data_IF_442111582359
#
_entry.id   IF_442111582359
#
_cell.length_a   1.000
_cell.length_b   1.000
_cell.length_c   1.000
_cell.angle_alpha   90.00
_cell.angle_beta   90.00
_cell.angle_gamma   90.00
#
_symmetry.space_group_name_H-M   'P 1'
#
loop_
_entity.id
_entity.type
_entity.pdbx_description
1 polymer ?
#
# COMPACT_ATOMS: atom_id res chain seq x y z
N UNK A 1 -7.87 -12.32 -6.10
CA UNK A 1 -7.28 -11.74 -5.17
C UNK A 1 -7.36 -10.96 -4.32
N UNK A 2 -7.76 -11.15 -3.17
CA UNK A 2 -8.16 -10.61 -1.92
C UNK A 2 -7.15 -9.44 -0.84
N UNK A 3 -6.12 -10.30 -0.90
CA UNK A 3 -4.88 -10.28 0.44
C UNK A 3 -3.82 -10.17 -0.54
N UNK A 4 -2.57 -8.77 -0.33
CA UNK A 4 -1.21 -9.09 -0.87
C UNK A 4 -0.56 -8.73 0.37
N UNK A 5 0.49 -9.61 0.30
CA UNK A 5 1.66 -9.01 1.22
C UNK A 5 2.73 -9.14 0.73
N UNK A 6 3.61 -7.71 0.64
CA UNK A 6 5.18 -7.42 0.36
C UNK A 6 5.54 -6.98 1.63
N UNK A 7 5.28 -7.01 3.12
CA UNK A 7 5.77 -6.96 4.05
C UNK A 7 7.50 -6.91 4.07
N UNK A 8 8.58 -6.60 4.47
CA UNK A 8 9.73 -6.56 4.79
C UNK A 8 10.61 -6.63 3.89
N UNK A 9 10.58 -6.22 2.56
CA UNK A 9 11.06 -5.87 0.99
C UNK A 9 12.06 -5.06 0.85
N UNK A 10 12.66 -4.58 0.25
CA UNK A 10 13.50 -3.20 -0.42
C UNK A 10 12.80 -2.56 -1.60
N UNK A 11 11.42 -2.88 -1.46
CA UNK A 11 10.37 -1.72 -2.45
C UNK A 11 10.60 0.06 -2.55
N UNK A 12 10.87 0.63 -3.08
CA UNK A 12 10.34 1.93 -3.31
C UNK A 12 9.31 2.88 -3.75
N UNK A 13 8.68 1.35 -5.22
CA UNK A 13 7.68 1.58 -5.70
C UNK A 13 6.57 0.49 -6.69
N UNK A 14 5.71 0.55 -6.98
CA UNK A 14 4.80 -0.30 -7.37
C UNK A 14 4.74 -0.23 -8.94
N UNK A 15 4.45 -0.96 -9.19
CA UNK A 15 4.41 -1.44 -10.74
C UNK A 15 2.60 -0.94 -11.03
N UNK A 16 2.26 0.22 -12.33
CA UNK A 16 1.08 0.76 -12.43
C UNK A 16 -0.13 -0.40 -12.92
N UNK A 17 0.49 -1.56 -13.08
CA UNK A 17 -0.80 -2.77 -13.19
C UNK A 17 -0.96 -3.27 -12.32
N UNK A 18 -0.50 -3.28 -10.71
CA UNK A 18 -1.36 -3.06 -9.78
C UNK A 18 -2.67 -2.77 -9.63
N UNK A 19 -2.99 -1.66 -10.14
CA UNK A 19 -4.51 -1.09 -9.94
C UNK A 19 -5.03 -1.59 -10.93
N UNK A 20 -4.66 -2.81 -11.34
CA UNK A 20 -5.75 -4.00 -12.25
C UNK A 20 -6.37 -4.80 -11.03
N UNK A 21 -5.87 -4.72 -9.86
CA UNK A 21 -6.38 -5.60 -8.66
C UNK A 21 -7.42 -5.32 -8.38
N UNK A 22 -8.53 -5.32 -9.19
CA UNK A 22 -9.82 -4.33 -8.56
C UNK A 22 -10.89 -5.41 -7.39
N UNK A 23 -10.18 -6.57 -6.74
CA UNK A 23 -10.79 -7.42 -5.80
C UNK A 23 -9.56 -7.15 -4.77
N UNK A 24 -8.78 -6.15 -4.37
CA UNK A 24 -7.73 -6.61 -3.57
C UNK A 24 -8.53 -5.74 -2.14
N UNK A 25 -8.59 -6.28 -1.38
CA UNK A 25 -9.00 -5.69 0.20
C UNK A 25 -8.13 -5.20 0.89
N UNK A 26 -6.41 -6.37 0.94
CA UNK A 26 -5.78 -6.13 1.77
C UNK A 26 -4.43 -6.13 1.17
N UNK A 27 -3.63 -4.69 1.43
CA UNK A 27 -2.22 -4.84 0.88
C UNK A 27 -1.57 -4.60 1.94
N UNK A 28 -0.37 -5.28 2.31
CA UNK A 28 0.94 -5.33 3.20
C UNK A 28 1.58 -4.59 2.33
N UNK A 29 2.65 -3.55 2.81
CA UNK A 29 4.12 -2.87 2.70
C UNK A 29 4.92 -2.46 3.36
N UNK A 30 4.47 -2.60 4.42
CA UNK A 30 4.88 -2.91 6.08
C UNK A 30 6.95 -2.76 5.77
N UNK A 31 8.10 -2.33 6.41
CA UNK A 31 9.34 -2.29 6.62
C UNK A 31 9.52 -2.32 5.31
N UNK A 32 9.72 -2.00 4.26
CA UNK A 32 10.46 -0.96 3.10
C UNK A 32 10.82 -0.11 2.73
N UNK A 33 11.25 1.10 1.51
CA UNK A 33 12.23 1.70 1.33
C UNK A 33 11.11 2.80 0.39
N UNK A 34 9.82 2.52 0.88
CA UNK A 34 8.74 3.75 0.16
C UNK A 34 8.90 5.32 0.53
N UNK A 35 9.27 6.45 0.03
CA UNK A 35 9.94 7.64 0.53
C UNK A 35 8.56 8.35 0.26
N UNK A 36 7.42 7.78 -0.72
CA UNK A 36 6.22 8.49 -0.95
C UNK A 36 5.19 7.64 -0.85
N UNK A 37 3.59 7.48 -0.48
CA UNK A 37 2.75 6.94 -0.80
C UNK A 37 2.57 6.32 -2.36
N UNK A 38 2.67 5.54 -2.80
CA UNK A 38 2.79 5.05 -4.48
C UNK A 38 1.13 5.79 -5.13
N UNK A 39 1.09 6.45 -5.96
CA UNK A 39 -0.02 6.71 -6.92
C UNK A 39 -0.79 5.41 -7.33
N UNK A 40 -0.10 4.39 -7.45
CA UNK A 40 -1.28 3.13 -7.71
C UNK A 40 -2.03 2.96 -6.66
N UNK A 41 -1.87 3.50 -5.33
CA UNK A 41 -2.85 3.29 -4.72
C UNK A 41 -4.61 3.87 -4.66
N UNK A 42 -4.33 4.70 -5.39
CA UNK A 42 -5.61 5.76 -6.08
C UNK A 42 -6.46 4.79 -6.78
N UNK A 43 -5.32 3.34 -7.75
CA UNK A 43 -6.25 2.79 -8.46
C UNK A 43 -6.33 1.54 -7.98
N UNK A 44 -6.79 1.27 -6.74
CA UNK A 44 -7.12 -0.06 -6.26
C UNK A 44 -8.58 0.57 -5.44
N UNK A 45 -9.95 0.39 -5.81
CA UNK A 45 -10.86 0.54 -5.53
C UNK A 45 -11.44 -0.09 -4.29
N UNK A 46 -11.26 -1.28 -4.12
CA UNK A 46 -11.65 -2.04 -3.52
C UNK A 46 -10.55 -2.13 -2.42
N UNK A 47 -9.44 -1.59 -2.33
CA UNK A 47 -8.38 -2.12 -0.97
C UNK A 47 -9.12 -0.81 0.64
N UNK A 48 -9.40 -2.22 1.59
CA UNK A 48 -10.48 -1.53 2.85
C UNK A 48 -9.34 -2.10 3.63
N UNK A 49 -7.84 -2.36 3.86
CA UNK A 49 -6.71 -2.27 4.59
C UNK A 49 -5.72 -2.18 3.69
N UNK A 50 -4.73 -0.61 4.36
CA UNK A 50 -3.12 -0.80 4.20
C UNK A 50 -2.39 -0.84 4.94
N UNK A 51 -1.28 -1.65 5.14
CA UNK A 51 -0.45 -1.44 6.27
C UNK A 51 1.07 -0.99 5.87
N UNK A 52 1.82 0.12 6.36
CA UNK A 52 2.96 0.87 5.36
C UNK A 52 3.78 1.34 6.80
N UNK A 53 3.87 0.93 7.57
CA UNK A 53 4.45 0.78 8.54
C UNK A 53 5.97 0.74 8.36
N UNK A 54 7.04 1.24 9.14
CA UNK A 54 8.19 1.33 9.01
C UNK A 54 8.60 1.71 7.13
N UNK A 55 8.18 2.25 6.57
CA UNK A 55 8.43 2.74 5.50
C UNK A 55 8.97 4.45 5.75
N UNK A 56 9.99 5.12 4.75
CA UNK A 56 10.63 6.36 5.13
C UNK A 56 9.39 7.68 4.68
N UNK A 57 8.18 7.31 4.18
CA UNK A 57 7.12 7.84 3.69
C UNK A 57 6.32 9.06 4.78
N UNK A 58 6.91 10.10 4.91
CA UNK A 58 6.06 10.77 6.23
C UNK A 58 4.74 11.70 5.73
N UNK A 59 3.66 11.16 5.66
CA UNK A 59 2.43 12.08 5.56
C UNK A 59 1.09 11.20 5.21
N UNK A 60 -0.35 11.57 6.44
CA UNK A 60 -1.14 11.29 6.58
C UNK A 60 -1.47 11.26 5.52
N UNK A 61 -1.73 10.83 4.46
CA UNK A 61 -3.22 10.59 3.20
C UNK A 61 -4.56 10.08 3.86
N UNK A 62 -4.89 10.60 3.66
CA UNK A 62 -6.74 10.46 4.33
C UNK A 62 -7.22 9.07 3.47
N UNK A 63 -6.80 7.41 3.44
CA UNK A 63 -7.48 6.55 3.10
C UNK A 63 -8.13 6.21 4.47
N UNK A 64 -9.72 6.06 4.23
CA UNK A 64 -10.38 6.02 5.22
C UNK A 64 -9.94 5.07 5.94
N UNK A 65 -9.23 3.71 6.08
CA UNK A 65 -8.95 3.13 6.73
C UNK A 65 -7.40 2.01 6.95
N UNK A 66 -6.40 3.47 7.23
CA UNK A 66 -4.86 3.07 7.19
C UNK A 66 -5.13 2.60 8.52
N UNK A 67 -4.81 1.17 8.62
CA UNK A 67 -4.15 0.99 10.08
C UNK A 67 -3.26 0.83 10.58
N UNK A 68 -2.35 2.13 11.29
CA UNK A 68 -1.08 2.52 11.86
C UNK A 68 -0.74 1.66 13.06
N UNK A 69 -1.25 0.68 13.27
CA UNK A 69 -0.95 0.11 14.33
C UNK A 69 0.41 -0.27 14.83
#
# INVERSE_FOLDING_TARGET
>A
LQTLVLDGNLLSALPAELGRLQRLAYLGLSFNEFTQVPAVLERLPAVERLCMAGNKAFRLLTLKHVDLR
#
